data_IF_988230183162
#
_entry.id   IF_988230183162
#
_cell.length_a   1.000
_cell.length_b   1.000
_cell.length_c   1.000
_cell.angle_alpha   90.00
_cell.angle_beta   90.00
_cell.angle_gamma   90.00
#
_symmetry.space_group_name_H-M   'P 1'
#
loop_
_entity.id
_entity.type
_entity.pdbx_description
1 polymer ?
#
# COMPACT_ATOMS: atom_id res chain seq x y z
N UNK A 1 6.91 -15.25 118.32
CA UNK A 1 6.20 -14.74 117.80
C UNK A 1 5.80 -13.17 116.78
N UNK A 2 5.47 -13.38 115.98
CA UNK A 2 4.87 -12.11 114.98
C UNK A 2 5.79 -12.56 113.83
N UNK A 3 4.95 -12.01 112.33
CA UNK A 3 4.05 -12.72 111.69
C UNK A 3 4.56 -12.85 110.54
N UNK A 4 4.33 -13.47 110.06
CA UNK A 4 4.61 -13.44 108.39
C UNK A 4 3.12 -13.80 107.01
N UNK A 5 3.12 -12.01 106.76
CA UNK A 5 2.02 -12.17 105.25
C UNK A 5 2.58 -12.02 104.57
N UNK A 6 2.47 -13.04 103.37
CA UNK A 6 2.46 -12.47 101.98
C UNK A 6 1.54 -12.60 101.27
N UNK A 7 0.98 -11.63 100.74
CA UNK A 7 -1.06 -12.06 99.87
C UNK A 7 -0.83 -12.69 98.79
N UNK A 8 -1.71 -13.43 98.20
CA UNK A 8 -2.28 -14.62 97.15
C UNK A 8 -2.11 -13.74 95.80
N UNK A 9 -0.94 -14.69 94.93
CA UNK A 9 -0.76 -13.83 93.47
C UNK A 9 -2.41 -14.57 92.71
N UNK A 10 -3.00 -13.15 92.02
CA UNK A 10 -3.57 -13.31 91.17
C UNK A 10 -3.87 -14.33 90.19
N UNK A 11 -4.82 -14.98 89.73
CA UNK A 11 -4.92 -15.84 88.74
C UNK A 11 -4.34 -15.23 87.03
N UNK A 12 -3.26 -15.33 86.57
CA UNK A 12 -2.86 -15.00 85.05
C UNK A 12 -4.74 -15.29 84.50
N UNK A 13 -5.14 -14.25 83.60
CA UNK A 13 -6.18 -14.36 82.67
C UNK A 13 -5.72 -15.47 81.03
N UNK A 14 -6.15 -16.42 81.34
CA UNK A 14 -5.93 -16.92 79.98
C UNK A 14 -6.68 -16.50 78.72
N UNK A 15 -5.84 -15.89 78.09
CA UNK A 15 -6.26 -15.63 76.40
C UNK A 15 -6.49 -16.87 75.70
N UNK A 16 -7.90 -16.88 75.59
CA UNK A 16 -8.03 -17.63 74.30
C UNK A 16 -7.81 -17.82 72.81
N UNK A 17 -7.27 -18.26 72.40
CA UNK A 17 -6.60 -18.03 71.03
C UNK A 17 -7.70 -18.73 70.45
N UNK A 18 -8.84 -18.21 70.06
CA UNK A 18 -9.75 -18.58 68.64
C UNK A 18 -9.58 -18.28 67.58
N UNK A 19 -9.24 -19.21 66.56
CA UNK A 19 -9.41 -18.62 65.15
C UNK A 19 -8.03 -17.68 65.02
N UNK A 20 -6.95 -18.36 64.97
CA UNK A 20 -5.64 -18.30 64.73
C UNK A 20 -5.86 -18.48 62.92
N UNK A 21 -5.94 -17.32 61.68
CA UNK A 21 -5.29 -17.62 60.18
C UNK A 21 -4.16 -18.32 60.38
N UNK A 22 -3.98 -19.86 60.43
CA UNK A 22 -2.82 -20.05 59.99
C UNK A 22 -2.74 -20.19 58.71
N UNK A 23 -1.16 -18.66 58.86
CA UNK A 23 -0.89 -18.51 57.32
C UNK A 23 -0.39 -19.77 56.64
N UNK A 24 0.69 -20.58 57.43
CA UNK A 24 0.74 -21.71 56.65
C UNK A 24 -0.08 -22.58 56.07
N UNK A 25 -1.03 -23.16 57.07
CA UNK A 25 -2.40 -23.49 55.82
C UNK A 25 -2.88 -22.69 54.66
N UNK A 26 -3.34 -21.74 55.05
CA UNK A 26 -3.59 -20.51 53.93
C UNK A 26 -2.45 -20.91 52.47
N UNK A 27 -1.20 -20.88 52.70
CA UNK A 27 0.00 -20.84 51.85
C UNK A 27 -0.19 -22.04 50.91
N UNK A 28 -0.32 -23.61 51.82
CA UNK A 28 -1.03 -24.78 51.30
C UNK A 28 -1.88 -24.70 50.66
N UNK A 29 -3.52 -24.21 50.87
CA UNK A 29 -4.50 -24.55 50.31
C UNK A 29 -4.22 -23.46 48.72
N UNK A 30 -3.76 -22.05 49.11
CA UNK A 30 -3.11 -21.42 48.16
C UNK A 30 -2.17 -21.85 46.78
N UNK A 31 -1.27 -22.72 46.88
CA UNK A 31 -0.88 -23.61 46.28
C UNK A 31 -1.31 -24.60 45.59
N UNK A 32 -2.32 -25.07 45.98
CA UNK A 32 -3.16 -26.13 45.45
C UNK A 32 -3.82 -25.63 44.40
N UNK A 33 -4.62 -24.50 45.11
CA UNK A 33 -5.72 -23.82 44.39
C UNK A 33 -4.99 -23.53 42.99
N UNK A 34 -3.80 -22.79 43.10
CA UNK A 34 -2.70 -22.33 41.97
C UNK A 34 -2.24 -23.32 41.16
N UNK A 35 -2.58 -25.15 41.58
CA UNK A 35 -1.21 -25.50 40.68
C UNK A 35 -1.51 -25.78 39.14
N UNK A 36 -2.50 -25.18 38.59
CA UNK A 36 -2.23 -25.20 37.29
C UNK A 36 -1.29 -24.48 36.69
N UNK A 37 -1.46 -23.16 37.01
CA UNK A 37 -0.87 -21.60 36.51
C UNK A 37 0.31 -21.51 37.21
N UNK A 38 0.90 -22.91 38.24
CA UNK A 38 2.15 -23.33 38.40
C UNK A 38 2.72 -23.84 37.54
N UNK A 39 2.04 -24.75 37.22
CA UNK A 39 3.26 -26.19 36.01
C UNK A 39 2.91 -25.55 34.59
N UNK A 40 2.14 -24.32 34.34
CA UNK A 40 2.13 -23.45 33.08
C UNK A 40 3.58 -22.99 32.91
N UNK A 41 3.56 -21.78 33.53
CA UNK A 41 4.42 -20.82 33.92
C UNK A 41 6.58 -21.38 33.69
N UNK A 42 6.55 -22.80 34.22
CA UNK A 42 7.65 -23.81 33.89
C UNK A 42 8.43 -24.02 35.11
N UNK A 43 9.83 -24.30 35.24
CA UNK A 43 10.38 -24.98 36.04
C UNK A 43 11.01 -24.42 36.99
N UNK A 44 11.15 -22.99 36.84
CA UNK A 44 11.59 -22.04 37.78
C UNK A 44 10.25 -21.53 39.18
N UNK A 45 9.21 -21.59 38.43
CA UNK A 45 7.91 -21.18 38.85
C UNK A 45 7.33 -22.34 39.78
N UNK A 46 7.76 -23.94 39.53
CA UNK A 46 7.28 -25.14 39.80
C UNK A 46 8.21 -25.10 41.35
N UNK A 47 9.50 -24.71 40.90
CA UNK A 47 10.75 -25.30 42.01
C UNK A 47 10.68 -24.11 43.34
N UNK A 48 9.90 -22.50 42.43
CA UNK A 48 9.61 -21.80 44.17
C UNK A 48 8.67 -22.45 44.93
N UNK A 49 7.48 -22.59 43.92
CA UNK A 49 5.90 -23.60 44.85
C UNK A 49 6.56 -24.87 45.24
N UNK A 50 7.07 -25.35 45.42
CA UNK A 50 7.42 -26.75 46.12
C UNK A 50 8.50 -26.32 47.09
N UNK A 51 9.71 -25.01 47.10
CA UNK A 51 10.31 -24.75 47.90
C UNK A 51 9.47 -24.34 49.45
N UNK A 52 8.91 -23.09 48.53
CA UNK A 52 7.71 -22.56 49.54
C UNK A 52 6.37 -23.73 50.58
N UNK A 53 5.94 -24.74 49.47
CA UNK A 53 5.36 -25.69 49.68
C UNK A 53 6.13 -26.55 51.60
N UNK A 54 7.29 -26.74 51.12
CA UNK A 54 8.03 -27.15 52.23
C UNK A 54 8.27 -26.67 53.17
N UNK A 55 8.16 -25.28 53.11
CA UNK A 55 8.40 -24.51 54.66
C UNK A 55 7.26 -24.45 55.32
N UNK A 56 6.16 -24.40 54.56
CA UNK A 56 4.99 -24.39 55.35
C UNK A 56 3.93 -25.61 55.90
N UNK A 57 4.52 -26.69 55.26
CA UNK A 57 4.41 -27.63 56.20
C UNK A 57 5.10 -27.59 56.90
N UNK A 58 6.58 -27.37 57.39
CA UNK A 58 7.61 -27.22 58.55
C UNK A 58 6.79 -26.18 59.53
N UNK A 59 6.05 -25.16 59.06
CA UNK A 59 5.63 -24.22 60.00
C UNK A 59 4.63 -24.84 60.48
N UNK A 60 3.34 -25.56 60.44
CA UNK A 60 2.67 -26.15 60.75
C UNK A 60 3.24 -27.27 62.00
N UNK A 61 4.44 -27.84 62.07
CA UNK A 61 4.84 -28.57 62.69
C UNK A 61 5.74 -27.98 63.84
N UNK A 62 6.72 -26.90 63.36
CA UNK A 62 7.25 -26.16 64.45
C UNK A 62 6.79 -24.75 64.89
N UNK A 63 5.86 -24.11 65.43
CA UNK A 63 5.39 -22.45 66.15
C UNK A 63 6.27 -21.30 65.97
N UNK A 64 7.90 -21.93 66.10
CA UNK A 64 8.88 -21.01 66.38
C UNK A 64 9.45 -20.67 64.61
N UNK A 65 8.45 -20.90 63.97
CA UNK A 65 9.34 -20.45 62.59
C UNK A 65 8.38 -19.46 61.98
N UNK A 66 9.34 -18.26 61.42
CA UNK A 66 8.50 -17.13 61.03
C UNK A 66 7.64 -17.32 59.92
N UNK A 67 6.70 -16.65 60.17
CA UNK A 67 5.02 -16.78 59.48
C UNK A 67 4.69 -15.56 58.62
N UNK A 68 5.65 -14.23 58.84
CA UNK A 68 5.76 -13.28 58.01
C UNK A 68 6.52 -13.46 56.81
N UNK A 69 7.82 -14.35 56.55
CA UNK A 69 8.83 -14.96 55.47
C UNK A 69 8.35 -15.61 54.83
N UNK A 70 6.79 -16.25 55.11
CA UNK A 70 5.84 -17.34 54.34
C UNK A 70 4.69 -16.75 53.75
N UNK A 71 4.28 -15.63 54.59
CA UNK A 71 3.08 -14.77 53.76
C UNK A 71 4.13 -14.01 52.42
N UNK A 72 5.06 -13.42 52.61
CA UNK A 72 5.47 -12.40 51.95
C UNK A 72 6.22 -13.19 50.66
N UNK A 73 6.89 -14.58 50.54
CA UNK A 73 7.08 -15.50 49.82
C UNK A 73 5.79 -16.09 49.33
N UNK A 74 4.77 -15.89 49.20
CA UNK A 74 3.39 -16.33 48.69
C UNK A 74 3.23 -15.75 47.78
N UNK A 75 3.16 -14.05 48.44
CA UNK A 75 2.41 -13.13 47.70
C UNK A 75 3.14 -12.57 46.03
N UNK A 76 4.67 -12.94 47.02
CA UNK A 76 5.92 -12.85 45.83
C UNK A 76 5.72 -13.93 44.64
N UNK A 77 5.40 -14.99 44.74
CA UNK A 77 5.16 -15.70 43.80
C UNK A 77 3.57 -15.84 42.70
N UNK A 78 2.67 -15.40 43.67
CA UNK A 78 1.30 -14.48 43.03
C UNK A 78 1.97 -13.61 42.02
N UNK A 79 1.85 -12.40 42.58
CA UNK A 79 2.98 -11.39 41.85
C UNK A 79 3.57 -11.98 40.11
N UNK A 80 4.37 -13.08 40.72
CA UNK A 80 5.30 -13.33 39.74
C UNK A 80 4.22 -14.74 38.60
N UNK A 81 3.56 -15.40 38.83
CA UNK A 81 2.25 -16.08 38.31
C UNK A 81 1.37 -15.00 37.56
N UNK A 82 0.77 -13.59 37.96
CA UNK A 82 0.17 -12.67 36.93
C UNK A 82 1.10 -12.03 36.08
N UNK A 83 1.83 -11.61 36.36
CA UNK A 83 2.99 -11.22 35.44
C UNK A 83 3.45 -11.74 34.37
N UNK A 84 3.97 -13.05 34.38
CA UNK A 84 3.89 -14.30 33.54
C UNK A 84 2.64 -14.60 32.63
N UNK A 85 1.06 -14.39 33.41
CA UNK A 85 0.07 -14.82 32.96
C UNK A 85 -0.35 -13.23 31.67
N UNK A 86 0.27 -11.98 32.63
CA UNK A 86 -0.13 -10.82 31.59
C UNK A 86 0.76 -10.89 30.16
N UNK A 87 2.15 -11.23 30.52
CA UNK A 87 3.13 -11.17 29.31
C UNK A 87 2.67 -12.33 28.43
N UNK A 88 2.37 -13.75 28.85
CA UNK A 88 1.75 -14.74 28.07
C UNK A 88 0.94 -14.22 27.51
N UNK A 89 -0.48 -13.48 27.76
CA UNK A 89 -1.58 -13.15 27.10
C UNK A 89 -1.24 -11.63 26.02
N UNK A 90 -0.16 -10.99 26.61
CA UNK A 90 -0.04 -10.02 25.75
C UNK A 90 1.04 -10.23 24.22
N UNK A 91 1.63 -11.45 24.72
CA UNK A 91 2.34 -12.22 23.35
C UNK A 91 1.72 -12.75 21.92
N UNK A 92 0.29 -13.39 22.99
CA UNK A 92 -0.31 -14.09 22.15
C UNK A 92 -1.24 -13.40 21.35
N UNK A 93 -1.67 -12.17 21.90
CA UNK A 93 -2.17 -11.21 21.37
C UNK A 93 -1.50 -10.04 20.08
N UNK A 94 0.16 -9.97 20.29
CA UNK A 94 0.70 -9.62 19.39
C UNK A 94 0.84 -10.81 18.44
N UNK A 95 1.01 -12.28 18.07
CA UNK A 95 1.46 -12.52 17.32
C UNK A 95 0.00 -13.15 16.48
N UNK A 96 -1.07 -12.94 17.10
CA UNK A 96 -2.53 -12.67 16.25
C UNK A 96 -2.59 -11.74 15.53
N UNK A 97 -1.92 -10.58 16.22
CA UNK A 97 -1.87 -9.17 15.06
C UNK A 97 -0.88 -9.66 14.24
N UNK A 98 0.61 -9.63 14.19
CA UNK A 98 1.19 -10.27 13.30
C UNK A 98 1.03 -11.05 12.25
N UNK A 99 0.19 -11.88 12.53
CA UNK A 99 -0.11 -13.30 11.38
C UNK A 99 -1.30 -12.31 10.59
N UNK A 100 -2.46 -11.43 11.01
CA UNK A 100 -3.32 -10.93 10.21
C UNK A 100 -2.56 -10.02 9.51
N UNK A 101 -1.57 -9.07 9.89
CA UNK A 101 -0.78 -8.03 9.60
C UNK A 101 0.02 -8.94 8.02
N UNK A 102 0.67 -9.75 8.27
CA UNK A 102 0.97 -10.58 7.34
C UNK A 102 0.43 -11.27 6.28
N UNK A 103 -0.95 -11.73 6.70
CA UNK A 103 -1.88 -12.38 5.60
C UNK A 103 -2.56 -11.29 4.54
N UNK A 104 -3.04 -9.86 5.48
CA UNK A 104 -2.94 -8.48 4.84
C UNK A 104 -2.17 -8.47 3.98
N UNK A 105 -0.90 -8.49 4.40
CA UNK A 105 0.33 -7.88 3.30
C UNK A 105 0.26 -8.62 1.94
N UNK A 106 0.23 -10.33 2.36
CA UNK A 106 0.09 -10.91 1.35
C UNK A 106 -1.33 -11.04 0.35
N UNK A 107 -2.47 -10.51 0.64
CA UNK A 107 -3.80 -10.41 -0.31
C UNK A 107 -3.32 -8.80 -1.12
N UNK A 108 -2.88 -7.79 -0.40
CA UNK A 108 -2.69 -6.31 -0.90
C UNK A 108 -1.68 -6.61 -2.13
N UNK A 109 -0.08 -7.71 -1.63
CA UNK A 109 0.69 -7.84 -3.33
C UNK A 109 -0.16 -8.57 -4.02
N UNK A 110 -1.35 -9.29 -3.80
CA UNK A 110 -1.62 -10.27 -4.93
C UNK A 110 -2.55 -9.20 -5.75
N UNK A 111 -3.10 -8.49 -4.94
CA UNK A 111 -4.15 -7.35 -5.59
C UNK A 111 -3.29 -6.52 -6.47
N UNK A 112 -2.30 -6.12 -6.30
CA UNK A 112 -1.59 -5.32 -6.67
C UNK A 112 -0.58 -5.95 -8.29
N UNK A 113 -0.03 -7.09 -8.08
CA UNK A 113 -0.34 -7.83 -9.18
C UNK A 113 -1.20 -8.08 -10.54
N UNK A 114 -2.14 -8.34 -9.42
CA UNK A 114 -3.34 -8.52 -10.52
C UNK A 114 -4.41 -6.55 -11.66
N UNK A 115 -3.57 -5.94 -10.64
CA UNK A 115 -4.00 -4.58 -11.15
C UNK A 115 -2.34 -4.30 -12.35
N UNK A 116 -1.50 -4.54 -11.81
CA UNK A 116 -0.28 -4.16 -12.81
C UNK A 116 -1.06 -4.97 -13.95
N UNK A 117 -0.88 -6.35 -13.48
CA UNK A 117 -1.32 -7.31 -15.12
C UNK A 117 -2.33 -6.65 -16.21
N UNK A 118 -3.32 -6.03 -15.15
CA UNK A 118 -4.76 -5.68 -16.01
C UNK A 118 -4.33 -4.18 -16.54
N UNK A 119 -3.49 -3.55 -16.39
CA UNK A 119 -2.94 -2.24 -16.69
C UNK A 119 -2.24 -2.43 -18.31
N UNK A 120 -1.25 -3.49 -17.78
CA UNK A 120 -0.62 -4.21 -19.31
C UNK A 120 -1.68 -4.25 -20.18
N UNK A 121 -2.13 -5.03 -20.18
CA UNK A 121 -3.34 -5.48 -21.17
C UNK A 121 -4.55 -4.51 -21.47
N UNK A 122 -4.83 -3.64 -20.62
CA UNK A 122 -5.29 -2.43 -20.98
C UNK A 122 -5.45 -1.45 -22.38
N UNK A 123 -3.72 -1.22 -22.55
CA UNK A 123 -3.41 0.02 -23.42
C UNK A 123 -3.18 -1.26 -24.76
N UNK A 124 -2.96 -2.44 -24.70
CA UNK A 124 -2.37 -3.09 -26.10
C UNK A 124 -4.21 -3.29 -26.57
N UNK A 125 -5.00 -3.88 -25.66
CA UNK A 125 -6.45 -3.48 -26.47
C UNK A 125 -6.81 -2.06 -26.57
N UNK A 126 -6.60 -0.93 -25.99
CA UNK A 126 -7.23 -0.01 -26.12
C UNK A 126 -6.44 0.61 -27.73
N UNK A 127 -5.65 0.60 -27.90
CA UNK A 127 -4.48 1.14 -29.14
C UNK A 127 -5.30 -0.20 -30.45
N UNK A 128 -5.45 -1.80 -30.04
CA UNK A 128 -6.44 -2.71 -30.85
C UNK A 128 -7.47 -1.83 -31.50
N UNK A 129 -8.20 -1.43 -30.60
CA UNK A 129 -9.72 -0.82 -30.44
C UNK A 129 -9.63 0.53 -31.29
N UNK A 130 -8.67 1.61 -30.74
CA UNK A 130 -8.13 2.93 -31.55
C UNK A 130 -7.96 2.48 -32.93
N UNK A 131 -7.25 1.59 -33.52
CA UNK A 131 -6.84 1.25 -35.20
C UNK A 131 -7.88 0.48 -35.31
N UNK A 132 -8.59 -0.30 -35.17
CA UNK A 132 -10.09 -0.91 -35.49
C UNK A 132 -10.71 -0.11 -35.71
N UNK A 133 -10.97 1.42 -34.75
CA UNK A 133 -12.14 1.93 -35.20
C UNK A 133 -11.87 3.17 -36.13
N UNK A 134 -10.78 3.58 -36.23
CA UNK A 134 -10.48 4.46 -36.95
C UNK A 134 -10.34 3.95 -38.61
N UNK A 135 -10.10 2.84 -38.78
CA UNK A 135 -11.00 1.74 -40.01
C UNK A 135 -12.07 1.73 -40.22
N UNK A 136 -12.78 2.03 -38.85
CA UNK A 136 -14.51 2.18 -38.89
C UNK A 136 -15.07 3.50 -39.04
N UNK A 137 -14.11 4.44 -38.48
CA UNK A 137 -15.13 5.62 -38.42
C UNK A 137 -14.92 6.67 -38.81
N UNK A 138 -15.70 7.27 -40.05
CA UNK A 138 -15.69 8.68 -40.66
C UNK A 138 -16.47 8.98 -40.25
N UNK A 139 -17.67 8.78 -39.11
CA UNK A 139 -18.54 9.27 -38.39
C UNK A 139 -18.54 9.41 -36.95
N UNK A 140 -18.34 10.35 -36.62
CA UNK A 140 -18.96 11.24 -35.10
C UNK A 140 -17.71 11.88 -34.76
N UNK A 141 -17.86 13.47 -34.83
CA UNK A 141 -17.26 14.25 -34.66
C UNK A 141 -17.50 15.16 -33.49
N UNK A 142 -17.80 14.39 -32.25
CA UNK A 142 -17.94 14.78 -31.12
C UNK A 142 -17.35 14.44 -30.24
N UNK A 143 -16.72 14.62 -29.03
CA UNK A 143 -15.41 14.24 -27.96
C UNK A 143 -14.49 13.81 -28.26
N UNK A 144 -13.35 14.54 -28.70
CA UNK A 144 -12.22 15.19 -28.59
C UNK A 144 -11.43 15.56 -27.40
N UNK A 145 -11.53 14.12 -26.24
CA UNK A 145 -11.33 14.75 -24.48
C UNK A 145 -9.23 14.47 -25.45
N UNK A 146 -8.95 15.44 -24.58
CA UNK A 146 -7.52 14.95 -25.18
C UNK A 146 -6.83 14.26 -23.72
N UNK A 147 -5.89 13.35 -23.45
CA UNK A 147 -5.64 11.91 -22.76
C UNK A 147 -4.85 12.94 -21.87
N UNK A 148 -5.17 12.45 -20.20
CA UNK A 148 -4.91 13.52 -19.16
C UNK A 148 -3.38 13.63 -19.10
N UNK A 149 -2.48 12.59 -19.27
CA UNK A 149 -1.19 13.13 -19.67
C UNK A 149 -1.17 14.53 -20.69
N UNK A 150 -1.80 14.37 -22.06
CA UNK A 150 -1.14 15.40 -22.99
C UNK A 150 -1.82 16.69 -22.21
N UNK A 151 -2.93 16.59 -22.28
CA UNK A 151 -3.64 18.01 -21.05
C UNK A 151 -2.62 18.52 -19.89
N UNK A 152 -1.96 17.25 -19.20
CA UNK A 152 -0.47 17.58 -17.92
C UNK A 152 0.56 18.15 -18.57
N UNK A 153 0.88 17.89 -19.77
CA UNK A 153 2.26 18.53 -20.84
C UNK A 153 2.13 19.69 -20.93
N UNK A 154 0.67 19.95 -21.11
CA UNK A 154 0.29 21.60 -21.64
C UNK A 154 0.20 22.44 -20.49
N UNK A 155 -0.28 22.07 -19.16
CA UNK A 155 -0.45 22.81 -17.89
C UNK A 155 0.84 23.24 -17.83
N UNK A 156 2.06 22.25 -17.46
CA UNK A 156 3.46 22.09 -16.74
C UNK A 156 4.50 23.55 -17.16
N UNK A 157 4.28 23.89 -18.08
CA UNK A 157 4.86 25.28 -18.68
C UNK A 157 4.24 26.57 -18.35
N UNK A 158 2.46 26.46 -18.05
CA UNK A 158 1.88 27.35 -17.40
C UNK A 158 2.03 27.90 -15.68
N UNK A 159 2.03 26.33 -15.30
CA UNK A 159 1.64 26.22 -13.92
C UNK A 159 3.66 27.26 -13.41
N UNK A 160 5.07 26.58 -14.30
CA UNK A 160 6.07 26.94 -14.33
C UNK A 160 6.04 28.71 -14.11
N UNK A 161 5.52 29.05 -15.54
CA UNK A 161 5.61 30.65 -16.22
C UNK A 161 5.24 31.43 -15.12
N UNK A 162 4.17 30.92 -14.10
CA UNK A 162 3.31 31.29 -13.08
C UNK A 162 3.80 31.59 -11.61
N UNK A 163 4.93 30.66 -11.19
CA UNK A 163 6.09 30.86 -10.30
C UNK A 163 7.00 31.00 -10.71
N UNK A 164 7.81 30.98 -11.89
CA UNK A 164 8.48 32.25 -12.18
C UNK A 164 7.91 33.75 -11.92
N UNK A 165 7.02 33.94 -12.62
CA UNK A 165 6.59 35.46 -12.14
C UNK A 165 6.17 36.18 -10.91
N UNK A 166 5.63 35.03 -9.35
CA UNK A 166 5.44 35.32 -8.62
C UNK A 166 6.91 35.43 -7.77
N UNK A 167 7.63 34.55 -8.55
CA UNK A 167 9.15 34.64 -7.55
C UNK A 167 10.09 36.07 -7.54
N UNK A 168 9.28 36.79 -9.04
CA UNK A 168 10.01 38.05 -9.77
C UNK A 168 9.11 39.25 -8.81
N UNK A 169 8.45 39.05 -8.03
CA UNK A 169 7.36 40.18 -7.33
C UNK A 169 6.30 40.74 -8.44
N UNK A 170 6.00 40.18 -9.36
CA UNK A 170 4.99 40.48 -10.04
C UNK A 170 4.89 41.41 -10.83
N UNK A 171 5.97 41.74 -10.98
CA UNK A 171 7.06 43.28 -11.63
C UNK A 171 6.77 43.28 -13.56
N UNK A 172 6.54 41.85 -13.71
CA UNK A 172 6.75 41.80 -15.12
C UNK A 172 5.68 41.58 -15.64
N UNK A 173 5.36 41.51 -17.50
CA UNK A 173 4.29 41.04 -17.86
C UNK A 173 3.63 39.87 -17.28
N UNK A 174 1.79 39.59 -17.01
CA UNK A 174 2.00 38.00 -16.36
C UNK A 174 1.68 37.15 -17.82
N UNK A 175 1.93 35.89 -17.64
CA UNK A 175 1.87 34.75 -18.56
C UNK A 175 0.42 34.20 -18.67
N UNK A 176 0.65 33.98 -20.11
CA UNK A 176 -0.63 33.42 -20.77
C UNK A 176 -1.16 32.05 -20.16
N UNK A 177 -2.10 31.82 -19.43
CA UNK A 177 -2.59 30.35 -19.10
C UNK A 177 -3.79 29.96 -19.77
N UNK A 178 -3.84 30.04 -21.22
CA UNK A 178 -5.45 29.35 -21.19
C UNK A 178 -5.34 28.06 -21.27
N UNK A 179 -4.48 27.50 -20.91
CA UNK A 179 -4.71 25.62 -20.84
C UNK A 179 -4.99 25.11 -18.91
N UNK A 180 -4.52 26.23 -17.93
CA UNK A 180 -4.92 26.59 -16.44
C UNK A 180 -6.44 26.74 -16.36
N UNK A 181 -6.94 28.12 -17.37
CA UNK A 181 -7.92 28.70 -17.50
C UNK A 181 -9.51 27.52 -17.94
N UNK A 182 -8.73 26.44 -19.10
CA UNK A 182 -10.05 25.20 -19.14
C UNK A 182 -9.97 24.39 -18.14
N UNK A 183 -8.83 24.23 -17.13
CA UNK A 183 -8.50 23.26 -15.76
C UNK A 183 -9.31 24.22 -15.24
N UNK A 184 -9.51 25.61 -14.73
CA UNK A 184 -10.40 26.37 -13.55
C UNK A 184 -11.22 25.90 -14.39
N UNK A 185 -12.28 26.50 -15.58
CA UNK A 185 -13.48 26.19 -15.65
C UNK A 185 -13.90 24.62 -15.91
N UNK A 186 -13.25 23.80 -15.87
CA UNK A 186 -13.93 22.09 -16.11
C UNK A 186 -14.10 21.91 -14.83
N UNK A 187 -13.25 22.40 -13.68
CA UNK A 187 -13.35 22.02 -12.05
C UNK A 187 -14.43 22.80 -11.27
N UNK A 188 -14.88 24.31 -11.96
CA UNK A 188 -15.60 24.82 -11.39
C UNK A 188 -17.15 24.55 -12.50
N UNK A 189 -17.26 23.54 -13.08
CA UNK A 189 -18.72 22.68 -13.50
C UNK A 189 -18.68 21.59 -12.77
N UNK A 190 -17.76 20.96 -12.39
CA UNK A 190 -18.16 19.76 -11.37
C UNK A 190 -18.20 20.03 -10.28
N UNK A 191 -17.36 21.38 -9.60
CA UNK A 191 -17.26 21.17 -7.86
C UNK A 191 -16.32 20.86 -7.29
N UNK A 192 -14.91 20.64 -8.46
CA UNK A 192 -13.87 20.22 -7.83
C UNK A 192 -12.50 21.05 -7.62
N UNK A 193 -12.04 21.02 -6.94
CA UNK A 193 -10.88 22.02 -6.55
C UNK A 193 -9.80 21.88 -7.78
N UNK A 194 -9.22 22.66 -8.08
CA UNK A 194 -8.06 23.23 -9.36
C UNK A 194 -6.98 22.67 -9.32
N UNK A 195 -6.57 22.54 -7.67
CA UNK A 195 -4.81 22.29 -7.42
C UNK A 195 -5.26 20.92 -7.27
N UNK A 196 -6.66 20.15 -6.50
CA UNK A 196 -6.81 18.69 -6.45
C UNK A 196 -6.69 18.35 -7.53
N UNK A 197 -7.35 18.89 -8.52
CA UNK A 197 -7.14 17.95 -10.12
C UNK A 197 -6.30 18.03 -11.03
N UNK A 198 -5.24 18.94 -10.70
CA UNK A 198 -3.74 19.30 -11.32
C UNK A 198 -3.00 18.00 -10.60
N UNK A 199 -3.19 17.60 -8.98
CA UNK A 199 -2.41 16.88 -8.62
C UNK A 199 -3.09 15.37 -8.82
N UNK A 200 -4.17 15.29 -8.64
CA UNK A 200 -5.03 13.80 -9.64
C UNK A 200 -3.96 14.18 -11.02
N UNK A 201 -4.33 14.95 -11.92
CA UNK A 201 -3.48 15.05 -13.37
C UNK A 201 -1.83 14.47 -13.18
N UNK A 202 -1.21 15.18 -12.09
CA UNK A 202 0.03 14.09 -11.55
C UNK A 202 0.01 13.20 -11.36
N UNK A 203 -0.96 12.18 -10.49
CA UNK A 203 -0.64 11.09 -9.96
C UNK A 203 -1.17 9.97 -11.28
N UNK A 204 -2.66 10.81 -11.42
CA UNK A 204 -2.60 10.10 -13.35
C UNK A 204 -1.28 9.91 -14.21
N UNK A 205 -0.35 10.92 -14.52
CA UNK A 205 0.62 11.13 -15.13
C UNK A 205 1.88 9.79 -14.80
N UNK A 206 2.14 10.58 -13.44
CA UNK A 206 3.31 9.06 -13.06
C UNK A 206 2.43 7.73 -12.83
N UNK A 207 1.25 7.48 -12.56
CA UNK A 207 0.57 5.88 -12.33
C UNK A 207 0.94 5.61 -14.07
N UNK A 208 0.60 6.91 -15.12
CA UNK A 208 0.80 6.04 -16.83
C UNK A 208 2.08 6.11 -17.08
N UNK A 209 3.65 6.51 -16.71
CA UNK A 209 4.71 6.65 -17.10
C UNK A 209 5.17 5.45 -15.72
N UNK A 210 4.85 5.19 -14.69
CA UNK A 210 5.33 3.69 -14.01
C UNK A 210 4.65 2.44 -14.15
N UNK A 211 3.10 2.47 -14.66
CA UNK A 211 2.51 1.54 -14.88
C UNK A 211 2.31 1.21 -16.04
N UNK A 212 2.38 1.93 -16.76
CA UNK A 212 1.97 1.75 -18.14
C UNK A 212 3.50 0.88 -19.09
N UNK A 213 3.02 0.18 -20.09
CA UNK A 213 3.82 -0.41 -20.84
C UNK A 213 3.26 -0.58 -22.29
N UNK A 214 3.11 0.69 -22.66
CA UNK A 214 1.99 0.72 -24.26
C UNK A 214 3.05 0.37 -24.72
N UNK A 215 1.90 -0.30 -26.08
CA UNK A 215 2.28 -0.59 -27.44
C UNK A 215 3.80 0.20 -28.19
N UNK A 216 4.51 -0.08 -28.81
CA UNK A 216 5.27 0.31 -29.55
C UNK A 216 4.80 0.94 -30.64
N UNK A 217 4.98 2.61 -30.75
CA UNK A 217 4.37 3.76 -31.19
C UNK A 217 4.83 3.58 -32.43
N UNK A 218 4.40 3.12 -33.43
CA UNK A 218 4.94 3.01 -35.10
C UNK A 218 5.32 4.27 -35.59
N UNK A 219 5.24 5.48 -35.18
CA UNK A 219 5.57 6.30 -35.19
C UNK A 219 6.98 7.28 -35.06
N UNK A 220 7.19 6.23 -34.06
CA UNK A 220 8.55 6.44 -33.68
C UNK A 220 9.83 5.08 -34.37
N UNK A 221 9.05 4.61 -35.65
CA UNK A 221 9.54 3.76 -36.33
C UNK A 221 9.83 4.10 -38.33
N UNK A 222 9.27 5.47 -38.13
CA UNK A 222 9.26 6.10 -39.86
C UNK A 222 10.30 6.01 -40.05
N UNK A 223 10.78 5.89 -41.62
CA UNK A 223 12.19 6.03 -42.00
C UNK A 223 12.14 7.49 -42.42
N UNK A 224 13.02 8.05 -43.08
CA UNK A 224 13.67 9.40 -43.87
C UNK A 224 11.58 9.93 -44.67
N UNK A 225 11.00 8.95 -45.28
CA UNK A 225 10.48 8.91 -46.46
C UNK A 225 8.99 8.97 -45.81
N UNK A 226 8.69 9.05 -44.72
CA UNK A 226 7.12 8.43 -43.91
C UNK A 226 6.99 7.26 -44.26
N UNK A 227 7.57 5.78 -44.29
CA UNK A 227 7.77 4.71 -44.04
C UNK A 227 7.68 4.12 -43.01
N UNK A 228 6.94 3.21 -42.10
CA UNK A 228 7.24 2.79 -41.61
C UNK A 228 8.24 1.41 -41.26
N UNK A 229 9.02 0.75 -40.66
CA UNK A 229 9.93 -0.04 -40.44
C UNK A 229 9.37 -1.12 -39.65
N UNK A 230 8.28 -1.90 -40.19
CA UNK A 230 7.79 -2.56 -39.41
C UNK A 230 7.90 -3.69 -39.06
N UNK A 231 9.31 -4.23 -39.21
CA UNK A 231 10.52 -5.25 -38.99
C UNK A 231 11.06 -4.72 -37.70
N UNK A 232 11.38 -3.35 -37.62
CA UNK A 232 11.74 -2.46 -36.15
C UNK A 232 10.61 -2.79 -35.48
N UNK A 233 9.41 -2.21 -35.60
CA UNK A 233 8.43 -2.71 -34.74
C UNK A 233 7.95 -4.20 -34.10
N UNK A 234 7.99 -5.19 -34.56
CA UNK A 234 8.22 -6.76 -34.99
C UNK A 234 9.25 -6.83 -33.92
N UNK A 235 10.33 -6.43 -34.10
CA UNK A 235 11.63 -6.58 -33.27
C UNK A 235 11.15 -5.95 -31.62
N UNK A 236 10.52 -4.82 -31.30
CA UNK A 236 10.19 -4.08 -30.27
C UNK A 236 8.79 -4.83 -29.52
N UNK A 237 7.91 -6.03 -30.40
CA UNK A 237 7.10 -6.83 -29.83
C UNK A 237 7.85 -7.70 -28.90
N UNK A 238 9.07 -8.25 -29.96
CA UNK A 238 9.56 -9.47 -29.51
C UNK A 238 10.35 -8.99 -28.04
N UNK A 239 11.10 -7.95 -28.46
CA UNK A 239 11.66 -7.42 -26.64
C UNK A 239 11.10 -7.74 -25.79
N UNK A 240 9.60 -7.19 -25.91
CA UNK A 240 8.40 -6.80 -24.76
C UNK A 240 7.88 -8.25 -24.39
N UNK A 241 7.65 -9.11 -25.65
CA UNK A 241 7.30 -10.65 -24.89
C UNK A 241 8.21 -11.11 -24.09
N UNK A 242 9.97 -10.93 -24.27
CA UNK A 242 10.96 -11.23 -23.57
C UNK A 242 11.29 -10.79 -22.26
N UNK A 243 10.90 -9.27 -22.41
CA UNK A 243 10.56 -8.60 -20.72
C UNK A 243 9.96 -9.25 -19.92
N UNK A 244 8.42 -9.65 -20.14
CA UNK A 244 7.33 -10.46 -19.71
C UNK A 244 7.88 -11.46 -19.67
N UNK A 245 8.18 -12.53 -20.23
CA UNK A 245 8.79 -13.92 -19.88
C UNK A 245 9.73 -13.94 -18.48
N UNK A 246 10.76 -12.71 -18.36
CA UNK A 246 11.32 -12.47 -17.35
C UNK A 246 10.87 -12.35 -15.81
N UNK A 247 9.60 -11.14 -16.14
CA UNK A 247 8.66 -10.65 -15.54
C UNK A 247 7.90 -11.95 -14.87
N UNK A 248 7.49 -13.07 -15.54
CA UNK A 248 6.95 -14.07 -15.15
C UNK A 248 7.60 -15.21 -14.36
N UNK A 249 8.86 -15.57 -14.86
CA UNK A 249 9.64 -15.95 -14.30
C UNK A 249 10.27 -15.39 -12.47
N UNK A 250 9.94 -14.59 -12.16
CA UNK A 250 10.09 -13.42 -11.27
C UNK A 250 9.00 -13.89 -10.18
N UNK A 251 8.02 -14.85 -10.59
CA UNK A 251 6.50 -14.77 -9.96
C UNK A 251 5.76 -13.79 -9.75
N UNK A 252 5.95 -12.61 -10.90
CA UNK A 252 4.89 -11.46 -10.75
C UNK A 252 3.97 -11.72 -11.94
N UNK A 253 3.83 -12.45 -12.26
CA UNK A 253 2.21 -13.13 -13.08
C UNK A 253 2.79 -14.26 -13.23
N UNK A 254 1.48 -15.10 -13.97
CA UNK A 254 1.07 -16.34 -14.09
C UNK A 254 1.53 -16.71 -15.20
N UNK A 255 2.03 -18.20 -15.75
CA UNK A 255 2.00 -19.04 -17.21
C UNK A 255 0.47 -18.35 -17.96
N UNK A 256 -0.31 -18.85 -17.82
CA UNK A 256 -1.25 -18.19 -18.27
C UNK A 256 -1.72 -16.34 -18.48
N UNK A 257 -1.40 -15.91 -17.77
CA UNK A 257 -1.38 -14.80 -17.61
C UNK A 257 0.01 -13.56 -18.78
N UNK A 258 1.07 -14.45 -18.86
CA UNK A 258 1.70 -14.61 -19.65
C UNK A 258 1.62 -14.76 -20.93
N UNK A 259 0.96 -16.19 -21.30
CA UNK A 259 0.27 -16.15 -22.41
C UNK A 259 -0.84 -15.04 -23.36
N UNK A 260 -1.70 -14.96 -22.03
CA UNK A 260 -2.52 -13.62 -22.67
C UNK A 260 -1.93 -12.46 -23.04
N UNK A 261 -1.03 -11.79 -22.45
CA UNK A 261 -0.06 -10.78 -23.09
C UNK A 261 0.64 -11.23 -24.45
N UNK A 262 1.17 -12.25 -23.92
CA UNK A 262 1.67 -12.65 -25.30
C UNK A 262 0.97 -12.42 -26.54
N UNK A 263 -0.59 -12.87 -26.62
CA UNK A 263 -1.31 -13.06 -27.84
C UNK A 263 -2.03 -11.74 -28.05
N UNK A 264 -2.60 -10.95 -27.12
CA UNK A 264 -2.59 -9.35 -27.43
C UNK A 264 -1.28 -8.54 -27.69
N UNK A 265 -0.32 -8.80 -26.92
CA UNK A 265 0.62 -8.15 -28.22
C UNK A 265 1.01 -8.84 -29.21
N UNK A 266 0.78 -9.87 -30.20
CA UNK A 266 0.44 -10.52 -31.42
C UNK A 266 -0.58 -10.20 -32.02
N UNK A 267 -1.67 -10.10 -31.43
CA UNK A 267 -3.20 -9.19 -32.04
C UNK A 267 -3.06 -7.79 -32.42
N UNK A 268 -2.21 -7.36 -31.63
CA UNK A 268 -1.99 -6.03 -31.83
C UNK A 268 -1.37 -5.78 -32.94
N UNK A 269 -0.03 -6.82 -33.34
CA UNK A 269 0.90 -6.22 -34.55
C UNK A 269 -0.24 -6.89 -35.68
N UNK A 270 -0.60 -7.56 -35.74
CA UNK A 270 -1.60 -8.36 -36.61
C UNK A 270 -2.75 -6.95 -37.03
N UNK A 271 -3.48 -6.00 -36.38
CA UNK A 271 -3.76 -5.42 -36.77
C UNK A 271 -3.10 -4.00 -38.24
N UNK A 272 -1.82 -4.09 -37.64
CA UNK A 272 -1.22 -3.48 -39.44
C UNK A 272 -0.39 -4.39 -39.60
N UNK A 273 -0.05 -5.38 -39.60
CA UNK A 273 0.94 -6.53 -40.22
C UNK A 273 0.36 -7.81 -40.51
N UNK A 274 -0.73 -8.19 -41.75
CA UNK A 274 -1.42 -9.50 -41.31
C UNK A 274 -0.21 -10.78 -42.02
N UNK A 275 0.57 -10.58 -42.51
CA UNK A 275 2.03 -11.20 -43.15
C UNK A 275 3.52 -10.66 -43.27
N UNK A 276 4.28 -11.68 -44.02
CA UNK A 276 5.22 -11.52 -44.81
C UNK A 276 5.81 -11.89 -45.79
N UNK A 277 6.36 -11.37 -46.80
CA UNK A 277 6.30 -11.87 -47.95
C UNK A 277 7.72 -12.65 -47.92
N UNK A 278 8.21 -13.76 -48.71
CA UNK A 278 9.41 -14.47 -48.96
C UNK A 278 10.29 -13.31 -48.89
N UNK A 279 10.78 -12.32 -49.62
CA UNK A 279 11.85 -10.99 -49.26
C UNK A 279 12.08 -10.08 -48.49
N UNK A 280 11.03 -10.74 -47.15
CA UNK A 280 10.87 -9.87 -46.17
C UNK A 280 10.07 -8.65 -46.00
N UNK A 281 9.31 -8.14 -47.06
CA UNK A 281 8.43 -7.29 -46.96
C UNK A 281 7.20 -7.58 -46.33
N UNK A 282 6.62 -6.54 -45.57
CA UNK A 282 5.45 -6.86 -44.85
C UNK A 282 4.13 -6.78 -45.62
N UNK A 283 3.31 -7.66 -45.35
CA UNK A 283 2.22 -7.49 -45.78
C UNK A 283 0.95 -6.73 -44.95
N UNK A 284 0.72 -5.38 -45.53
CA UNK A 284 0.17 -4.66 -44.83
C UNK A 284 -1.05 -5.20 -44.38
N UNK A 285 -2.09 -5.03 -43.40
CA UNK A 285 -3.38 -5.81 -43.16
C UNK A 285 -4.41 -4.26 -43.86
N UNK A 286 -5.69 -4.88 -44.14
CA UNK A 286 -6.41 -3.93 -44.73
C UNK A 286 -6.86 -2.76 -43.88
N UNK A 287 -6.64 -1.20 -44.50
CA UNK A 287 -7.06 0.09 -44.28
C UNK A 287 -5.45 0.64 -43.10
N UNK A 288 -4.30 0.08 -43.14
CA UNK A 288 -3.30 0.78 -42.24
C UNK A 288 -2.84 1.80 -43.25
N UNK A 289 -3.14 1.61 -44.33
CA UNK A 289 -2.63 3.14 -45.61
C UNK A 289 -3.29 4.20 -45.06
N UNK A 290 -4.52 4.50 -44.77
CA UNK A 290 -5.11 5.26 -44.33
C UNK A 290 -5.08 5.23 -42.87
N UNK A 291 -4.41 4.75 -41.75
CA UNK A 291 -4.09 5.13 -40.53
C UNK A 291 -2.87 5.64 -40.79
N UNK A 292 -2.07 5.60 -41.26
CA UNK A 292 -0.89 6.10 -41.75
C UNK A 292 -0.69 7.42 -42.25
N UNK A 293 -1.66 7.47 -43.20
CA UNK A 293 -1.82 8.84 -43.70
C UNK A 293 -2.90 9.84 -43.24
N UNK A 294 -3.76 9.53 -42.09
CA UNK A 294 -4.22 10.32 -41.21
C UNK A 294 -2.82 10.78 -39.96
N UNK A 295 -1.94 9.81 -39.86
CA UNK A 295 -1.08 10.05 -38.76
C UNK A 295 -0.40 10.71 -39.42
N UNK A 296 0.21 10.88 -40.50
CA UNK A 296 0.93 12.13 -41.40
C UNK A 296 0.26 12.83 -41.53
N UNK A 297 -0.99 13.07 -41.95
CA UNK A 297 -1.71 14.40 -41.95
C UNK A 297 -1.70 14.98 -40.47
N UNK A 298 -1.59 14.54 -39.39
CA UNK A 298 -1.32 15.00 -37.87
C UNK A 298 0.20 15.39 -37.82
N UNK A 299 0.71 14.54 -37.96
CA UNK A 299 2.26 15.16 -37.99
C UNK A 299 2.49 16.35 -38.65
N UNK A 300 2.16 16.80 -39.74
CA UNK A 300 2.08 17.59 -40.84
C UNK A 300 1.36 18.81 -40.54
N UNK A 301 0.16 18.44 -39.48
CA UNK A 301 -0.57 19.93 -38.98
C UNK A 301 0.47 20.20 -37.86
N UNK A 302 1.79 20.97 -38.55
CA UNK A 302 2.17 22.57 -37.73
C UNK A 302 1.20 22.92 -36.85
N UNK A 303 1.08 22.86 -35.45
CA UNK A 303 0.26 23.06 -34.35
C UNK A 303 -1.50 23.33 -35.12
N UNK A 304 -2.36 22.75 -34.95
CA UNK A 304 -3.77 23.77 -34.96
C UNK A 304 -3.96 24.95 -34.73
N UNK A 305 -3.89 25.97 -35.52
CA UNK A 305 -3.48 27.36 -35.19
C UNK A 305 -3.93 27.64 -33.89
N UNK A 306 -3.18 28.10 -32.84
CA UNK A 306 -3.28 27.73 -31.07
C UNK A 306 -4.58 28.64 -31.06
N UNK A 307 -5.99 27.84 -30.77
CA UNK A 307 -7.20 27.95 -31.54
C UNK A 307 -7.30 29.53 -30.34
N UNK A 308 -7.45 30.82 -31.44
CA UNK A 308 -7.41 32.14 -31.16
C UNK A 308 -7.91 32.06 -29.36
N UNK A 309 -6.65 32.43 -28.54
CA UNK A 309 -6.56 32.41 -27.17
C UNK A 309 -7.73 33.51 -27.01
N UNK A 310 -9.02 33.33 -26.90
CA UNK A 310 -9.52 34.22 -25.58
C UNK A 310 -8.42 35.17 -24.81
N UNK A 311 -8.22 36.36 -24.69
CA UNK A 311 -7.73 36.69 -24.44
C UNK A 311 -8.11 36.76 -22.59
N UNK A 312 -6.81 36.22 -22.08
CA UNK A 312 -6.83 35.74 -20.68
C UNK A 312 -6.38 36.64 -19.70
N UNK A 313 -7.12 37.96 -19.47
CA UNK A 313 -6.10 39.14 -18.24
C UNK A 313 -6.17 38.44 -17.27
N UNK A 314 -5.19 38.64 -16.60
CA UNK A 314 -4.55 38.63 -15.01
C UNK A 314 -5.59 39.48 -14.36
N UNK A 315 -6.13 38.73 -13.34
CA UNK A 315 -7.44 39.29 -12.12
C UNK A 315 -6.44 39.21 -10.53
N UNK A 316 -6.31 40.06 -9.70
CA UNK A 316 -6.24 39.77 -8.83
C UNK A 316 -6.49 38.45 -7.73
N UNK A 317 -5.70 37.31 -7.65
CA UNK A 317 -6.12 35.82 -7.11
C UNK A 317 -6.07 35.26 -7.97
N UNK A 318 -5.89 35.18 -8.97
CA UNK A 318 -6.33 34.00 -10.20
C UNK A 318 -5.64 32.83 -10.16
N UNK A 319 -4.57 32.51 -9.58
CA UNK A 319 -3.31 31.89 -9.36
C UNK A 319 -3.48 31.29 -7.50
N UNK A 320 -3.76 31.98 -6.61
CA UNK A 320 -3.74 31.78 -5.47
C UNK A 320 -3.81 29.95 -5.12
N UNK A 321 -4.59 29.50 -5.33
CA UNK A 321 -4.89 28.05 -5.54
C UNK A 321 -3.69 27.22 -5.62
N UNK A 322 -2.47 27.74 -6.70
CA UNK A 322 -1.64 26.97 -7.53
C UNK A 322 -0.52 27.30 -6.92
N UNK A 323 -0.50 27.84 -6.27
CA UNK A 323 0.99 28.63 -5.09
C UNK A 323 1.45 28.14 -3.68
#
# INVERSE_FOLDING_TARGET
>A
MNMTSTPPATPKCQRNNAASDNVAQNVLCGIEEKSREIRFHGHNVKRLATKLQARARRALQDPRIDDDDLKDSWEALLLLIESKTAAASKDKAHKAQVWELQRRLKEQRTITKKTRFNMHIGDWIHDTTIASRLVKSLSSTTCKGHQISETFTRVQPEIAAVKVWYSVGRTAEPPATPYLDRVARLCARVGLDRKTYIDLMALCDERDRSAHHPPPHFGNYLDQNGNVKWSKVHNACDRRKRYYRKLMRKGKFTQEQYALLRNVIGAWYKVYVSGWNADGTPILAKGVDKILDEYMKKLQKSDPSAPTIPDSPYEEGKWDDLL
#
